data_IF_175550520509
#
_entry.id   IF_175550520509
#
_cell.length_a   1.000
_cell.length_b   1.000
_cell.length_c   1.000
_cell.angle_alpha   90.00
_cell.angle_beta   90.00
_cell.angle_gamma   90.00
#
_symmetry.space_group_name_H-M   'P 1'
#
loop_
_entity.id
_entity.type
_entity.pdbx_description
1 polymer ?
#
# COMPACT_ATOMS: atom_id res chain seq x y z
N UNK A 1 -22.54 -18.26 9.41
CA UNK A 1 -21.11 -17.94 10.10
C UNK A 1 -21.48 -16.22 9.21
N UNK A 2 -21.60 -15.09 10.51
CA UNK A 2 -21.93 -13.88 10.06
C UNK A 2 -20.81 -13.44 9.12
N UNK A 3 -20.83 -12.57 8.42
CA UNK A 3 -19.60 -12.24 7.98
C UNK A 3 -18.99 -10.66 8.75
N UNK A 4 -17.86 -10.46 8.69
CA UNK A 4 -17.17 -9.29 9.54
C UNK A 4 -18.13 -8.22 8.77
N UNK A 5 -18.59 -7.82 7.74
CA UNK A 5 -19.23 -6.51 7.31
C UNK A 5 -20.68 -6.57 8.48
N UNK A 6 -21.32 -7.99 8.40
CA UNK A 6 -22.68 -7.65 9.07
C UNK A 6 -22.14 -7.85 10.59
N UNK A 7 -20.85 -8.25 11.36
CA UNK A 7 -20.49 -7.69 13.22
C UNK A 7 -20.45 -6.09 13.30
N UNK A 8 -19.54 -5.94 12.04
CA UNK A 8 -19.17 -4.15 12.43
C UNK A 8 -20.83 -3.38 11.87
N UNK A 9 -21.40 -3.67 10.95
CA UNK A 9 -22.98 -3.03 10.94
C UNK A 9 -23.79 -2.97 12.05
N UNK A 10 -23.62 -4.28 13.30
CA UNK A 10 -24.62 -4.22 14.36
C UNK A 10 -23.79 -3.45 14.90
N UNK A 11 -22.14 -3.70 15.46
CA UNK A 11 -21.60 -2.70 16.31
C UNK A 11 -21.58 -0.98 16.05
N UNK A 12 -21.56 -0.98 14.88
CA UNK A 12 -22.38 0.76 14.39
C UNK A 12 -24.24 0.51 15.13
N UNK A 13 -24.62 0.15 14.48
CA UNK A 13 -26.08 0.21 14.39
C UNK A 13 -26.29 -0.06 15.69
N UNK A 14 -25.53 -0.27 16.94
CA UNK A 14 -25.95 -0.61 18.15
C UNK A 14 -25.65 0.59 18.87
N UNK A 15 -24.65 1.49 18.15
CA UNK A 15 -23.65 2.85 18.83
C UNK A 15 -25.30 3.71 18.66
N UNK A 16 -25.34 3.91 17.25
CA UNK A 16 -26.28 4.48 16.81
C UNK A 16 -27.81 4.54 17.80
N UNK A 17 -28.39 3.54 17.65
CA UNK A 17 -29.76 2.88 19.02
C UNK A 17 -29.15 3.25 20.21
N UNK A 18 -27.77 3.12 20.88
CA UNK A 18 -27.62 3.56 22.10
C UNK A 18 -27.74 5.46 22.31
N UNK A 19 -27.28 6.00 21.49
CA UNK A 19 -27.53 7.02 21.16
C UNK A 19 -28.68 7.86 20.88
N UNK A 20 -29.67 7.70 20.23
CA UNK A 20 -31.33 7.58 20.16
C UNK A 20 -31.86 7.39 21.22
N UNK A 21 -31.17 6.29 22.25
CA UNK A 21 -32.22 5.93 23.52
C UNK A 21 -31.65 6.91 24.46
N UNK A 22 -30.56 7.52 24.87
CA UNK A 22 -29.72 8.32 25.61
C UNK A 22 -30.25 9.89 25.23
N UNK A 23 -30.58 10.16 24.12
CA UNK A 23 -31.05 11.50 23.57
C UNK A 23 -32.01 11.88 23.11
N UNK A 24 -32.94 10.67 22.54
CA UNK A 24 -34.13 10.73 22.06
C UNK A 24 -33.98 11.25 20.54
N UNK A 25 -33.01 11.41 19.88
CA UNK A 25 -32.38 12.24 18.35
C UNK A 25 -31.18 11.20 18.25
N UNK A 26 -31.29 11.08 17.08
CA UNK A 26 -29.58 11.56 16.40
C UNK A 26 -29.45 12.37 15.71
N UNK A 27 -28.46 13.41 15.85
CA UNK A 27 -27.94 14.40 15.49
C UNK A 27 -26.89 13.94 14.74
N UNK A 28 -27.08 13.99 13.20
CA UNK A 28 -25.94 13.07 12.03
C UNK A 28 -25.26 14.49 11.35
N UNK A 29 -24.05 15.58 12.50
CA UNK A 29 -24.14 16.74 11.93
C UNK A 29 -23.10 16.77 10.26
N UNK A 30 -22.41 15.70 10.47
CA UNK A 30 -21.73 15.60 8.93
C UNK A 30 -22.74 15.22 7.70
N UNK A 31 -24.00 14.86 8.15
CA UNK A 31 -25.40 14.97 7.00
C UNK A 31 -25.86 15.80 7.00
N UNK A 32 -25.92 16.76 8.01
CA UNK A 32 -26.65 18.14 8.27
C UNK A 32 -25.76 19.39 7.26
N UNK A 33 -24.57 18.89 7.19
CA UNK A 33 -23.85 20.04 6.87
C UNK A 33 -23.44 19.65 4.92
N UNK A 34 -23.03 18.52 4.78
CA UNK A 34 -23.26 18.37 3.18
C UNK A 34 -24.57 17.28 2.80
N UNK A 35 -25.09 17.16 3.34
CA UNK A 35 -26.11 16.49 2.90
C UNK A 35 -25.61 14.47 2.88
N UNK A 36 -26.14 14.01 2.03
CA UNK A 36 -26.08 12.53 1.89
C UNK A 36 -24.45 12.12 2.15
N UNK A 37 -24.12 11.08 2.78
CA UNK A 37 -22.77 9.91 3.54
C UNK A 37 -21.80 10.66 2.54
N UNK A 38 -22.28 10.65 1.07
CA UNK A 38 -21.30 10.86 0.00
C UNK A 38 -22.01 11.75 -0.76
N UNK A 39 -21.71 12.99 -0.35
CA UNK A 39 -22.23 14.21 -1.28
C UNK A 39 -20.89 14.37 -2.23
N UNK A 40 -21.23 15.50 -3.28
CA UNK A 40 -20.38 16.46 -3.63
C UNK A 40 -19.09 16.85 -2.78
N UNK A 41 -19.11 17.49 -1.77
CA UNK A 41 -18.13 17.97 -1.00
C UNK A 41 -17.47 16.61 -1.16
N UNK A 42 -17.29 15.13 -0.49
CA UNK A 42 -16.74 14.10 -0.06
C UNK A 42 -16.12 14.10 -1.78
N UNK A 43 -16.11 13.95 -2.64
CA UNK A 43 -15.68 13.46 -3.63
C UNK A 43 -14.66 14.68 -4.09
N UNK A 44 -15.42 15.91 -3.86
CA UNK A 44 -14.14 17.10 -3.59
C UNK A 44 -12.67 16.94 -3.55
N UNK A 45 -13.39 16.83 -2.14
CA UNK A 45 -11.94 16.43 -0.79
C UNK A 45 -11.47 15.44 -1.43
N UNK A 46 -11.67 13.99 -1.76
CA UNK A 46 -11.09 13.27 -1.99
C UNK A 46 -10.31 12.86 -2.89
N UNK A 47 -10.53 13.87 -4.08
CA UNK A 47 -10.08 14.10 -5.57
C UNK A 47 -8.60 15.50 -5.04
N UNK A 48 -8.63 16.22 -3.86
CA UNK A 48 -7.60 16.72 -3.48
C UNK A 48 -6.66 16.10 -2.57
N UNK A 49 -7.45 15.17 -2.05
CA UNK A 49 -6.26 13.99 -1.48
C UNK A 49 -5.28 13.12 -2.29
N UNK A 50 -6.13 13.00 -2.84
CA UNK A 50 -5.52 11.91 -4.35
C UNK A 50 -4.27 12.69 -4.78
N UNK A 51 -4.37 14.00 -5.47
CA UNK A 51 -3.83 15.18 -6.11
C UNK A 51 -2.65 15.54 -5.40
N UNK A 52 -3.06 15.47 -3.94
CA UNK A 52 -1.55 15.94 -3.09
C UNK A 52 -0.75 14.30 -3.06
N UNK A 53 -1.05 13.25 -3.12
CA UNK A 53 -0.41 12.06 -2.91
C UNK A 53 -0.13 11.78 -3.90
N UNK A 54 -0.47 12.23 -5.51
CA UNK A 54 0.10 11.94 -6.95
C UNK A 54 1.49 13.23 -7.13
N UNK A 55 0.81 14.75 -6.20
CA UNK A 55 2.47 15.47 -6.49
C UNK A 55 3.38 15.76 -5.71
N UNK A 56 3.22 14.91 -4.53
CA UNK A 56 4.10 14.39 -2.85
C UNK A 56 5.06 14.07 -3.73
N UNK A 57 6.55 14.42 -2.97
CA UNK A 57 8.00 13.37 -3.51
C UNK A 57 7.97 12.26 -2.35
N UNK A 58 6.85 12.15 -1.69
CA UNK A 58 7.00 10.74 -1.17
C UNK A 58 6.91 9.36 -1.58
N UNK A 59 7.79 8.26 -1.09
CA UNK A 59 8.49 7.16 -1.75
C UNK A 59 7.10 6.27 -2.26
N UNK A 60 7.52 5.91 -3.49
CA UNK A 60 6.20 5.40 -4.34
C UNK A 60 5.66 4.24 -3.47
N UNK A 61 6.08 3.29 -2.45
CA UNK A 61 4.96 2.75 -1.65
C UNK A 61 4.35 3.63 -0.80
N UNK A 62 4.60 4.40 -0.09
CA UNK A 62 3.91 5.52 0.73
C UNK A 62 2.74 6.11 -0.10
N UNK A 63 2.57 6.14 -1.55
CA UNK A 63 1.60 7.00 -2.07
C UNK A 63 0.97 5.59 -2.10
N UNK A 64 0.84 4.50 -2.26
CA UNK A 64 0.43 3.46 -2.61
C UNK A 64 -0.69 3.23 -1.27
N UNK A 65 0.10 3.34 -0.26
CA UNK A 65 -0.90 3.24 1.08
C UNK A 65 -1.60 4.37 1.57
N UNK A 66 -0.85 5.48 1.28
CA UNK A 66 -1.54 6.93 1.76
C UNK A 66 -2.91 6.90 0.43
N UNK A 67 -2.93 6.30 -0.91
CA UNK A 67 -4.47 5.85 -1.20
C UNK A 67 -5.42 4.86 -0.77
N UNK A 68 -4.35 3.58 0.00
CA UNK A 68 -5.16 2.86 0.37
C UNK A 68 -6.36 3.80 1.63
N UNK A 69 -5.50 4.79 2.60
CA UNK A 69 -5.95 5.01 3.47
C UNK A 69 -7.33 5.59 3.24
N UNK A 70 -7.18 6.20 1.92
CA UNK A 70 -9.01 7.27 1.26
C UNK A 70 -9.85 5.99 1.12
N UNK A 71 -9.57 5.06 1.87
CA UNK A 71 -10.93 3.77 1.90
C UNK A 71 -12.17 4.64 2.44
N UNK A 72 -13.67 4.16 2.39
CA UNK A 72 -14.32 4.94 3.02
C UNK A 72 -14.84 3.90 4.15
N UNK A 73 -14.28 2.86 4.43
CA UNK A 73 -13.86 1.69 5.41
C UNK A 73 -12.45 1.71 5.83
N UNK A 74 -12.02 2.50 6.09
CA UNK A 74 -10.69 2.59 5.81
C UNK A 74 -10.06 2.37 8.04
N UNK A 75 -9.36 1.23 8.23
CA UNK A 75 -8.65 1.27 9.76
C UNK A 75 -7.93 0.97 9.48
N UNK A 76 -6.71 1.76 10.44
CA UNK A 76 -5.20 1.43 10.75
C UNK A 76 -5.12 0.56 11.22
N UNK A 77 -6.03 -0.18 11.92
CA UNK A 77 -6.42 -1.22 12.94
C UNK A 77 -6.51 -2.68 12.27
N UNK A 78 -7.23 -2.84 11.53
CA UNK A 78 -7.89 -3.65 10.88
C UNK A 78 -6.55 -4.77 10.24
N UNK A 79 -6.73 -6.13 10.41
CA UNK A 79 -5.78 -7.28 10.20
C UNK A 79 -5.83 -6.92 8.65
N UNK A 80 -6.76 -6.29 7.47
CA UNK A 80 -6.50 -6.48 6.48
C UNK A 80 -5.50 -5.44 6.33
N UNK A 81 -5.23 -4.39 6.43
CA UNK A 81 -5.07 -2.95 6.71
C UNK A 81 -3.07 -3.27 6.40
N UNK A 82 -2.90 -4.05 8.20
CA UNK A 82 -1.42 -4.78 8.58
C UNK A 82 -1.19 -5.25 7.22
N UNK A 83 -1.72 -6.47 6.79
CA UNK A 83 -1.54 -7.16 5.80
C UNK A 83 -1.18 -6.69 4.28
N UNK A 84 -1.78 -5.72 4.32
CA UNK A 84 -2.06 -4.77 2.53
C UNK A 84 -0.61 -4.27 3.09
N UNK A 85 -0.51 -3.58 4.19
CA UNK A 85 0.84 -2.80 4.13
C UNK A 85 2.56 -3.33 4.49
N UNK A 86 2.16 -4.84 4.70
CA UNK A 86 3.19 -5.95 4.67
C UNK A 86 3.45 -6.43 3.31
N UNK A 87 2.57 -6.55 2.14
CA UNK A 87 2.71 -7.13 1.36
C UNK A 87 3.14 -6.16 0.39
N UNK A 88 2.39 -4.84 0.17
CA UNK A 88 2.77 -3.79 -0.92
C UNK A 88 3.78 -3.93 -1.38
N UNK A 89 4.73 -3.60 -0.17
CA UNK A 89 6.37 -3.13 -0.91
C UNK A 89 6.91 -4.93 -2.22
N UNK A 90 6.61 -5.62 -1.16
CA UNK A 90 6.97 -7.19 -2.15
C UNK A 90 6.34 -7.13 -3.37
N UNK A 91 4.90 -7.29 -3.36
CA UNK A 91 4.15 -7.10 -4.44
C UNK A 91 4.64 -6.09 -5.59
N UNK A 92 4.99 -4.72 -4.87
CA UNK A 92 5.60 -3.91 -6.45
C UNK A 92 7.24 -4.27 -6.75
N UNK A 93 7.69 -5.02 -5.82
CA UNK A 93 9.05 -5.05 -6.04
C UNK A 93 9.15 -6.18 -7.35
N UNK A 94 8.49 -7.10 -7.09
CA UNK A 94 7.91 -8.51 -7.62
C UNK A 94 7.52 -7.96 -9.36
N UNK A 95 6.94 -7.28 -9.12
CA UNK A 95 6.13 -6.79 -10.69
C UNK A 95 6.77 -6.39 -11.59
N UNK A 96 8.14 -5.64 -11.00
CA UNK A 96 8.83 -4.98 -11.99
C UNK A 96 10.21 -5.80 -12.25
N UNK A 97 10.55 -6.21 -11.32
CA UNK A 97 11.73 -7.27 -11.45
C UNK A 97 11.83 -8.90 -11.17
N UNK A 98 10.60 -9.05 -11.07
CA UNK A 98 10.16 -10.79 -11.04
C UNK A 98 11.13 -11.27 -9.49
N UNK A 99 11.31 -10.50 -8.12
CA UNK A 99 12.05 -11.25 -7.05
C UNK A 99 11.37 -10.51 -5.86
N UNK A 100 11.11 -10.97 -5.13
CA UNK A 100 11.09 -10.18 -3.92
C UNK A 100 11.80 -9.01 -3.13
N UNK A 101 11.51 -8.69 -2.49
CA UNK A 101 12.54 -7.24 -1.71
C UNK A 101 13.81 -8.14 -1.02
N UNK A 102 13.42 -9.24 -0.35
CA UNK A 102 15.00 -9.73 0.18
C UNK A 102 15.56 -11.02 -0.73
N UNK A 103 14.60 -11.15 -1.85
CA UNK A 103 15.24 -12.01 -3.34
C UNK A 103 16.05 -11.13 -3.86
N UNK A 104 16.13 -10.09 -3.97
CA UNK A 104 16.85 -9.00 -5.00
C UNK A 104 18.19 -8.68 -4.30
N UNK A 105 17.99 -8.33 -2.58
CA UNK A 105 18.89 -8.16 -1.81
C UNK A 105 20.16 -9.42 -1.84
N UNK A 106 19.72 -10.28 -1.59
CA UNK A 106 20.45 -11.50 -1.40
C UNK A 106 21.36 -11.92 -3.07
N UNK A 107 20.60 -11.80 -4.22
CA UNK A 107 20.75 -11.90 -5.45
C UNK A 107 22.21 -10.67 -6.17
N UNK A 108 21.47 -9.52 -5.40
CA UNK A 108 22.60 -8.27 -6.10
C UNK A 108 23.66 -7.67 -5.08
N UNK A 109 23.44 -7.84 -3.52
CA UNK A 109 24.62 -7.92 -2.62
C UNK A 109 25.89 -8.93 -2.89
N UNK A 110 26.67 -7.88 -3.09
CA UNK A 110 27.67 -8.75 -3.59
C UNK A 110 29.27 -8.19 -2.79
N UNK A 111 30.03 -8.61 -2.21
CA UNK A 111 30.89 -7.54 -1.14
C UNK A 111 32.34 -7.82 -2.15
N UNK A 112 32.32 -8.12 -3.50
CA UNK A 112 33.46 -7.99 -4.52
C UNK A 112 33.45 -7.16 -5.32
N UNK A 113 31.75 -6.52 -5.51
CA UNK A 113 31.32 -5.45 -6.15
C UNK A 113 31.66 -4.04 -5.69
N UNK A 114 32.03 -2.84 -6.01
CA UNK A 114 31.91 -1.60 -5.78
C UNK A 114 30.61 -1.58 -4.77
N UNK A 115 30.40 -0.53 -4.07
CA UNK A 115 29.93 -0.66 -3.06
C UNK A 115 28.63 -1.69 -2.83
N UNK A 116 29.12 -2.46 -2.60
CA UNK A 116 28.49 -3.75 -2.23
C UNK A 116 27.25 -3.99 -3.32
N UNK A 117 27.19 -3.63 -4.53
CA UNK A 117 26.32 -3.26 -5.66
C UNK A 117 25.60 -3.02 -5.59
N UNK A 118 25.32 -1.45 -4.97
CA UNK A 118 24.29 -0.75 -4.31
C UNK A 118 24.30 0.89 -5.54
N UNK A 119 23.14 0.64 -6.75
CA UNK A 119 22.89 1.70 -7.41
C UNK A 119 22.58 3.20 -7.15
N UNK A 120 22.43 3.30 -6.00
CA UNK A 120 21.72 4.21 -4.50
C UNK A 120 22.07 4.52 -3.65
N UNK A 121 22.12 5.55 -2.56
CA UNK A 121 21.94 5.84 -1.01
C UNK A 121 22.47 6.46 -0.45
N UNK A 122 21.45 6.71 0.67
CA UNK A 122 21.21 8.50 1.33
C UNK A 122 22.46 9.34 1.27
N UNK A 123 23.96 8.51 1.43
CA UNK A 123 24.63 9.91 1.51
C UNK A 123 25.38 8.81 0.36
N UNK A 124 25.19 9.14 -1.04
CA UNK A 124 26.20 8.82 -2.08
C UNK A 124 26.74 9.77 -2.58
N UNK A 125 26.72 10.90 -2.66
CA UNK A 125 27.61 11.94 -2.49
C UNK A 125 28.69 12.20 -2.09
N UNK A 126 28.83 11.96 -0.45
CA UNK A 126 30.04 12.28 0.32
C UNK A 126 30.21 11.38 1.28
N UNK A 127 29.47 10.21 1.29
CA UNK A 127 29.51 9.23 2.66
C UNK A 127 29.43 7.84 1.92
N UNK A 128 30.14 6.95 3.55
CA UNK A 128 30.40 5.91 3.61
C UNK A 128 29.34 4.61 3.24
N UNK A 129 28.96 4.13 2.37
CA UNK A 129 27.62 2.73 2.51
C UNK A 129 27.44 2.40 4.36
N UNK A 130 26.36 2.68 4.38
CA UNK A 130 25.92 1.98 5.79
C UNK A 130 25.66 1.00 5.61
N UNK A 131 25.34 0.40 7.10
CA UNK A 131 24.63 -0.90 6.81
C UNK A 131 22.73 -1.15 6.86
N UNK A 132 22.52 -0.05 7.19
CA UNK A 132 21.01 0.36 6.98
C UNK A 132 20.61 0.10 5.57
N UNK A 133 22.01 0.85 4.64
CA UNK A 133 21.65 1.14 3.11
C UNK A 133 21.35 -0.36 2.53
N UNK A 134 22.08 -1.19 3.36
CA UNK A 134 22.35 -2.79 2.22
C UNK A 134 21.29 -3.39 2.45
N UNK A 135 20.10 -3.22 3.42
CA UNK A 135 18.81 -3.92 3.48
C UNK A 135 17.79 -2.88 2.78
N UNK A 136 18.32 -2.11 1.85
CA UNK A 136 16.87 -1.57 1.53
C UNK A 136 17.00 -2.08 0.26
N UNK A 137 16.17 -2.81 -0.20
CA UNK A 137 16.14 -3.56 -1.58
C UNK A 137 16.30 -2.12 -2.93
N UNK A 138 15.33 -1.13 -2.44
CA UNK A 138 15.34 -0.33 -3.64
C UNK A 138 16.72 0.47 -4.07
N UNK A 139 17.48 0.19 -2.95
CA UNK A 139 19.35 0.90 -3.39
C UNK A 139 19.75 0.15 -4.18
N UNK A 140 19.33 -1.25 -5.11
CA UNK A 140 19.74 -2.43 -5.39
C UNK A 140 18.99 -1.95 -6.95
N UNK A 141 17.82 -1.33 -7.26
CA UNK A 141 17.61 -0.93 -8.30
C UNK A 141 18.21 -0.25 -9.45
N UNK A 142 18.51 -1.09 -10.49
CA UNK A 142 18.95 0.01 -11.91
C UNK A 142 17.48 1.30 -11.96
N UNK A 143 18.15 1.95 -12.93
CA UNK A 143 17.50 3.52 -13.08
C UNK A 143 16.20 3.10 -14.25
N UNK A 144 16.59 2.24 -14.82
CA UNK A 144 15.21 1.83 -15.82
C UNK A 144 14.07 0.61 -14.96
N UNK A 145 14.75 0.36 -13.77
CA UNK A 145 13.35 -0.29 -12.95
C UNK A 145 12.57 0.77 -11.96
N UNK A 146 13.52 2.00 -11.56
CA UNK A 146 13.01 2.98 -10.95
C UNK A 146 11.81 3.63 -11.85
N UNK A 147 11.85 4.09 -12.86
CA UNK A 147 11.64 4.46 -13.69
C UNK A 147 9.82 3.92 -13.81
N UNK A 148 10.20 2.94 -13.62
CA UNK A 148 9.33 1.54 -14.26
C UNK A 148 8.36 1.27 -12.94
N UNK A 149 8.76 1.63 -11.83
CA UNK A 149 8.49 1.72 -10.54
C UNK A 149 7.03 2.73 -10.38
N UNK A 150 7.96 4.21 -11.07
CA UNK A 150 6.96 5.07 -11.44
C UNK A 150 5.96 5.21 -11.85
N UNK A 151 6.19 4.66 -13.34
CA UNK A 151 5.40 4.76 -14.17
C UNK A 151 3.67 3.53 -13.59
N UNK A 152 3.99 2.45 -13.53
CA UNK A 152 3.13 1.73 -12.63
C UNK A 152 2.28 2.48 -11.30
N UNK A 153 3.00 3.43 -10.12
CA UNK A 153 2.44 3.88 -9.31
C UNK A 153 1.54 4.80 -9.83
N UNK A 154 2.14 5.70 -10.84
CA UNK A 154 1.38 7.09 -11.09
C UNK A 154 0.01 6.47 -12.03
N UNK A 155 0.23 5.89 -12.80
CA UNK A 155 -0.72 4.52 -13.79
C UNK A 155 -1.87 3.98 -12.56
N UNK A 156 -1.47 3.56 -11.14
CA UNK A 156 -2.32 3.30 -10.56
C UNK A 156 -3.58 4.52 -9.33
N UNK A 157 -2.37 5.91 -9.36
CA UNK A 157 -2.70 6.68 -8.74
C UNK A 157 -3.87 8.04 -10.05
N UNK A 158 -3.67 7.34 -11.20
CA UNK A 158 -4.49 8.08 -11.98
C UNK A 158 -6.23 7.32 -11.97
N UNK A 159 -6.06 6.12 -12.24
CA UNK A 159 -7.19 4.78 -11.85
C UNK A 159 -8.00 5.37 -10.88
N UNK A 160 -7.12 5.89 -9.58
CA UNK A 160 -7.67 6.19 -8.62
C UNK A 160 -8.08 7.40 -9.05
N UNK A 161 -7.96 8.80 -9.27
CA UNK A 161 -8.39 9.75 -9.93
C UNK A 161 -9.61 9.63 -10.68
N UNK A 162 -10.08 8.90 -11.55
CA UNK A 162 -10.71 8.38 -12.50
C UNK A 162 -12.17 7.88 -11.67
N UNK A 163 -11.77 6.78 -10.44
CA UNK A 163 -12.90 6.51 -9.80
C UNK A 163 -13.58 7.40 -8.97
N UNK A 164 -12.67 8.81 -8.38
CA UNK A 164 -13.08 9.64 -7.50
C UNK A 164 -13.73 10.41 -8.63
N UNK A 165 -13.55 10.68 -9.81
CA UNK A 165 -13.98 11.80 -10.71
C UNK A 165 -15.70 10.61 -11.20
N UNK A 166 -15.63 9.83 -11.16
CA UNK A 166 -17.05 9.10 -11.39
C UNK A 166 -17.90 8.69 -10.30
N UNK A 167 -17.67 8.87 -8.93
CA UNK A 167 -18.50 9.40 -7.96
C UNK A 167 -18.18 7.66 -7.09
N UNK A 168 -17.22 6.75 -7.56
CA UNK A 168 -17.28 5.73 -7.45
C UNK A 168 -16.92 5.60 -5.86
N UNK A 169 -17.36 4.87 -4.91
CA UNK A 169 -16.97 4.96 -3.50
C UNK A 169 -16.22 3.48 -3.48
N UNK A 170 -14.71 3.72 -3.16
CA UNK A 170 -13.38 2.62 -3.10
C UNK A 170 -13.63 2.01 -1.85
N UNK A 171 -13.84 0.93 -0.92
CA UNK A 171 -13.39 0.18 -0.04
C UNK A 171 -12.19 -0.46 0.02
N UNK A 172 -11.65 -0.55 1.16
CA UNK A 172 -10.19 -1.17 1.33
C UNK A 172 -9.70 -2.32 0.53
N UNK A 173 -10.91 -3.28 0.66
CA UNK A 173 -11.20 -4.45 -0.30
C UNK A 173 -10.89 -4.36 -1.56
N UNK A 174 -11.52 -3.47 -1.81
CA UNK A 174 -11.86 -2.48 -3.62
C UNK A 174 -10.39 -2.33 -3.83
N UNK A 175 -9.72 -1.41 -3.04
CA UNK A 175 -8.21 -0.80 -3.29
C UNK A 175 -7.24 -2.22 -3.55
N UNK A 176 -7.26 -3.09 -2.39
CA UNK A 176 -6.69 -4.10 -2.59
C UNK A 176 -6.73 -4.98 -3.83
N UNK A 177 -7.74 -5.81 -4.12
CA UNK A 177 -7.89 -6.47 -5.32
C UNK A 177 -7.60 -5.79 -6.76
N UNK A 178 -8.11 -4.03 -6.72
CA UNK A 178 -7.31 -3.53 -8.04
C UNK A 178 -5.67 -3.70 -8.22
N UNK A 179 -5.48 -3.40 -7.33
CA UNK A 179 -4.09 -3.54 -7.01
C UNK A 179 -3.07 -4.31 -7.64
N UNK A 180 -4.10 -5.80 -6.82
CA UNK A 180 -3.38 -7.17 -7.70
C UNK A 180 -3.72 -7.24 -9.09
N UNK A 181 -5.02 -6.88 -9.57
CA UNK A 181 -5.00 -6.95 -10.62
C UNK A 181 -4.42 -6.37 -12.13
N UNK A 182 -4.09 -4.96 -11.10
CA UNK A 182 -3.25 -4.21 -12.28
C UNK A 182 -1.76 -4.66 -12.04
N UNK A 183 -1.34 -4.88 -10.89
CA UNK A 183 0.38 -5.62 -10.91
C UNK A 183 0.21 -6.59 -11.75
N UNK A 184 -1.10 -7.95 -11.90
CA UNK A 184 -0.67 -8.90 -13.01
C UNK A 184 -1.00 -8.53 -14.39
N UNK A 185 -1.73 -7.65 -14.46
CA UNK A 185 -1.62 -6.91 -16.35
C UNK A 185 -0.90 -6.16 -16.53
N UNK A 186 0.28 -5.40 -15.49
CA UNK A 186 1.70 -4.88 -15.99
C UNK A 186 2.53 -5.48 -15.93
N UNK A 187 2.72 -6.73 -15.05
CA UNK A 187 3.89 -7.72 -14.95
C UNK A 187 4.16 -8.42 -16.27
N UNK A 188 5.06 -7.44 -17.02
CA UNK A 188 5.24 -7.74 -18.52
C UNK A 188 6.20 -9.35 -18.47
N UNK A 189 6.63 -10.32 -17.07
CA UNK A 189 7.06 -11.48 -17.43
C UNK A 189 6.36 -12.72 -16.51
N UNK A 190 5.64 -13.75 -17.30
CA UNK A 190 5.80 -15.21 -16.73
C UNK A 190 4.30 -15.57 -16.60
N UNK A 191 3.47 -15.66 -17.11
CA UNK A 191 2.23 -16.73 -17.46
C UNK A 191 2.55 -17.93 -16.55
N UNK A 192 3.17 -18.10 -15.38
CA UNK A 192 3.60 -19.49 -14.78
C UNK A 192 3.31 -19.41 -13.13
N UNK A 193 3.58 -17.89 -12.49
CA UNK A 193 3.78 -17.75 -11.34
C UNK A 193 2.82 -17.53 -10.31
N UNK A 194 1.18 -18.04 -11.08
CA UNK A 194 0.56 -17.94 -9.68
C UNK A 194 0.64 -19.08 -8.60
N UNK A 195 1.49 -19.54 -8.59
CA UNK A 195 1.68 -20.79 -7.37
C UNK A 195 3.12 -20.00 -6.54
N UNK A 196 3.65 -19.61 -7.32
CA UNK A 196 5.31 -19.00 -6.56
C UNK A 196 4.54 -17.77 -6.32
N UNK A 197 3.79 -16.69 -6.22
CA UNK A 197 3.27 -15.04 -6.08
C UNK A 197 3.11 -15.50 -4.70
N UNK A 198 2.28 -16.61 -4.50
CA UNK A 198 1.39 -16.64 -3.07
C UNK A 198 2.56 -17.11 -2.51
N UNK A 199 3.08 -18.15 -2.57
CA UNK A 199 4.19 -19.03 -1.50
C UNK A 199 6.10 -18.27 -1.43
N UNK A 200 5.97 -17.17 -2.19
CA UNK A 200 7.23 -16.40 -2.22
C UNK A 200 6.40 -14.75 -0.66
N UNK A 201 5.43 -14.57 -0.92
CA UNK A 201 4.73 -13.59 -0.23
C UNK A 201 4.88 -14.14 1.26
N UNK A 202 4.07 -15.51 1.34
CA UNK A 202 3.98 -16.18 2.32
C UNK A 202 5.71 -16.42 2.92
N UNK A 203 6.63 -16.80 2.57
CA UNK A 203 7.49 -17.15 2.99
C UNK A 203 8.93 -15.97 2.98
N UNK A 204 8.52 -14.59 2.07
CA UNK A 204 9.07 -13.34 2.50
C UNK A 204 8.49 -12.67 3.96
N UNK A 205 7.28 -13.20 4.42
CA UNK A 205 7.06 -12.70 5.95
C UNK A 205 7.39 -13.49 6.57
N UNK A 206 7.81 -14.40 6.73
CA UNK A 206 8.65 -15.54 7.26
C UNK A 206 10.14 -15.06 7.31
N UNK A 207 10.59 -14.28 6.65
CA UNK A 207 11.95 -13.99 6.43
C UNK A 207 12.27 -12.59 7.16
N UNK A 208 11.42 -11.64 6.45
CA UNK A 208 11.12 -10.50 7.61
C UNK A 208 10.77 -10.35 9.11
N UNK A 209 9.63 -11.52 9.59
CA UNK A 209 9.83 -11.62 10.88
C UNK A 209 10.97 -12.12 11.69
N UNK A 210 11.92 -12.94 10.92
CA UNK A 210 13.09 -13.59 10.97
C UNK A 210 14.22 -12.37 11.35
N UNK A 211 13.97 -11.40 10.46
CA UNK A 211 15.23 -10.10 10.48
C UNK A 211 14.44 -8.94 11.30
N UNK A 212 13.41 -8.98 11.48
CA UNK A 212 12.63 -8.06 12.75
C UNK A 212 13.34 -8.74 14.31
N UNK A 213 13.09 -10.36 14.26
CA UNK A 213 13.61 -10.57 15.60
C UNK A 213 15.44 -10.64 16.13
N UNK A 214 16.03 -10.23 14.96
CA UNK A 214 17.34 -10.20 14.72
C UNK A 214 17.92 -8.54 14.92
N UNK A 215 17.32 -7.95 15.06
CA UNK A 215 17.16 -6.19 15.43
C UNK A 215 16.56 -6.18 16.97
N UNK A 216 15.97 -7.42 17.57
CA UNK A 216 16.03 -7.19 19.09
C UNK A 216 16.84 -7.64 19.62
N UNK A 217 18.08 -8.27 19.26
CA UNK A 217 19.33 -8.99 19.79
C UNK A 217 20.41 -8.22 19.90
N UNK A 218 20.68 -7.28 19.05
CA UNK A 218 21.52 -6.26 18.81
C UNK A 218 21.34 -4.74 18.73
#
# INVERSE_FOLDING_TARGET
>A
MSSVRATQFRQWATGILMDFAIRGYVLDRKRMENGSFLGEDYYEHLLEEIHEIRLSERRFYQKVTDLYATSVDYNAEAPTTLGFFAKVQNKLHFAIHGHTAAELIVERADSQRPHMGLTSWENALQGKVLKSDVIIAKNYLAQEELESLGRIVNTYLELAEDRARRRIPMTMEDWAKRLDAFLEFNSTCQTESKTLYGTALDGSLSLSAKLDQLKLLT
#
